data_IF_204866541352
#
_entry.id   IF_204866541352
#
_cell.length_a   1.000
_cell.length_b   1.000
_cell.length_c   1.000
_cell.angle_alpha   90.00
_cell.angle_beta   90.00
_cell.angle_gamma   90.00
#
_symmetry.space_group_name_H-M   'P 1'
#
loop_
_entity.id
_entity.type
_entity.pdbx_description
1 polymer ?
#
# COMPACT_ATOMS: atom_id res chain seq x y z
N UNK A 1 -16.59 -7.15 25.92
CA UNK A 1 -15.19 -6.86 26.09
C UNK A 1 -14.37 -6.28 24.88
N UNK A 2 -14.02 -5.31 24.04
CA UNK A 2 -14.19 -4.82 22.50
C UNK A 2 -12.89 -5.49 22.18
N UNK A 3 -13.31 -6.19 20.98
CA UNK A 3 -12.29 -7.46 20.44
C UNK A 3 -11.25 -6.35 20.15
N UNK A 4 -9.88 -7.16 20.39
CA UNK A 4 -8.43 -6.27 19.95
C UNK A 4 -8.45 -5.90 18.47
N UNK A 5 -9.43 -6.55 17.72
CA UNK A 5 -9.48 -5.92 16.31
C UNK A 5 -10.38 -4.55 16.59
N UNK A 6 -11.40 -4.89 16.98
CA UNK A 6 -12.44 -2.96 17.41
C UNK A 6 -11.00 -2.08 17.49
N UNK A 7 -10.65 -2.40 18.41
CA UNK A 7 -9.38 -1.42 18.90
C UNK A 7 -8.67 -0.64 17.68
N UNK A 8 -7.84 -1.91 17.10
CA UNK A 8 -6.85 -1.75 16.39
C UNK A 8 -7.45 -1.14 14.90
N UNK A 9 -8.43 -1.77 14.38
CA UNK A 9 -9.55 -0.79 13.42
C UNK A 9 -9.79 0.43 13.44
N UNK A 10 -9.86 0.69 14.94
CA UNK A 10 -10.46 2.33 15.32
C UNK A 10 -9.22 2.77 15.00
N UNK A 11 -8.08 2.55 15.11
CA UNK A 11 -6.93 3.47 15.31
C UNK A 11 -7.03 3.60 12.98
N UNK A 12 -6.97 3.13 12.42
CA UNK A 12 -7.62 3.74 10.79
C UNK A 12 -8.61 4.18 10.61
N UNK A 13 -9.56 4.28 11.06
CA UNK A 13 -11.28 4.47 10.70
C UNK A 13 -11.26 6.08 11.35
N UNK A 14 -12.37 6.68 10.90
CA UNK A 14 -12.69 8.01 11.29
C UNK A 14 -11.68 9.14 11.44
N UNK A 15 -10.11 8.36 11.43
CA UNK A 15 -9.24 9.60 11.31
C UNK A 15 -8.48 10.50 10.27
N UNK A 16 -8.69 11.23 9.71
CA UNK A 16 -7.83 11.94 8.35
C UNK A 16 -6.34 11.63 8.63
N UNK A 17 -5.57 11.22 7.22
CA UNK A 17 -4.48 11.34 7.10
C UNK A 17 -4.31 12.22 5.97
N UNK A 18 -3.06 13.23 6.42
CA UNK A 18 -2.42 14.23 5.57
C UNK A 18 -1.74 13.80 4.69
N UNK A 19 -2.15 13.74 3.49
CA UNK A 19 -1.22 13.50 2.25
C UNK A 19 -0.35 15.08 1.49
N UNK A 20 0.82 14.43 0.90
CA UNK A 20 1.44 15.51 0.34
C UNK A 20 1.77 15.01 -1.24
N UNK A 21 0.89 15.53 -1.87
CA UNK A 21 0.87 14.76 -2.93
C UNK A 21 2.25 15.04 -4.16
N UNK A 22 3.13 15.97 -3.93
CA UNK A 22 4.45 16.02 -4.40
C UNK A 22 5.66 15.17 -3.35
N UNK A 23 5.12 14.68 -2.72
CA UNK A 23 6.03 13.22 -1.70
C UNK A 23 6.01 12.26 -2.33
N UNK A 24 4.34 12.11 -3.06
CA UNK A 24 4.26 10.31 -3.32
C UNK A 24 5.35 9.79 -4.01
N UNK A 25 5.85 8.43 -4.48
CA UNK A 25 6.75 8.04 -5.17
C UNK A 25 6.18 6.33 -5.55
N UNK A 26 5.78 6.06 -4.54
CA UNK A 26 5.41 4.38 -4.39
C UNK A 26 3.99 4.31 -4.59
N UNK A 27 3.24 3.14 -5.09
CA UNK A 27 2.25 2.64 -4.85
C UNK A 27 2.50 1.16 -4.51
N UNK A 28 1.66 1.02 -3.09
CA UNK A 28 1.82 -0.73 -3.23
C UNK A 28 0.58 -0.85 -3.37
N UNK A 29 0.20 -2.34 -3.71
CA UNK A 29 -1.17 -2.95 -3.82
C UNK A 29 -1.03 -4.46 -3.64
N UNK A 30 -2.17 -4.48 -2.55
CA UNK A 30 -2.06 -6.19 -2.04
C UNK A 30 -2.50 -6.66 -3.68
N UNK A 31 -2.75 -8.21 -3.86
CA UNK A 31 -3.20 -8.75 -5.11
C UNK A 31 -4.55 -9.65 -5.39
N UNK A 32 -4.71 -10.37 -4.06
CA UNK A 32 -6.04 -10.80 -3.76
C UNK A 32 -7.17 -9.91 -3.26
N UNK A 33 -8.18 -9.93 -3.79
CA UNK A 33 -9.35 -9.03 -3.07
C UNK A 33 -9.23 -7.70 -3.79
N UNK A 34 -7.98 -7.17 -4.67
CA UNK A 34 -7.50 -6.00 -5.14
C UNK A 34 -7.21 -5.83 -6.72
N UNK A 35 -6.48 -6.63 -6.67
CA UNK A 35 -5.99 -6.90 -8.59
C UNK A 35 -6.77 -8.48 -9.28
N UNK A 36 -6.57 -9.17 -8.09
CA UNK A 36 -8.18 -10.42 -8.53
C UNK A 36 -8.93 -10.64 -7.24
N UNK A 37 -9.99 -11.36 -8.62
CA UNK A 37 -11.15 -12.04 -7.38
C UNK A 37 -10.69 -13.00 -6.60
N UNK A 38 -11.17 -13.36 -5.06
CA UNK A 38 -10.80 -14.30 -4.22
C UNK A 38 -11.93 -15.44 -4.44
N UNK A 39 -11.35 -16.08 -5.75
CA UNK A 39 -12.48 -16.98 -6.50
C UNK A 39 -12.54 -18.37 -5.84
N UNK A 40 -10.95 -18.92 -5.47
CA UNK A 40 -10.47 -19.92 -4.95
C UNK A 40 -9.37 -20.02 -3.80
N UNK A 41 -9.76 -20.29 -2.60
CA UNK A 41 -9.16 -19.96 -1.05
C UNK A 41 -8.77 -21.76 -1.18
N UNK A 42 -7.90 -21.68 -0.29
CA UNK A 42 -7.28 -22.47 0.95
C UNK A 42 -8.19 -23.47 1.42
N UNK A 43 -9.97 -22.71 1.89
CA UNK A 43 -10.31 -23.06 2.42
C UNK A 43 -11.12 -24.27 1.45
N UNK A 44 -11.66 -23.84 -0.19
CA UNK A 44 -12.60 -24.68 -0.88
C UNK A 44 -11.36 -25.76 -1.20
N UNK A 45 -10.30 -25.82 -1.45
CA UNK A 45 -9.21 -26.89 -1.33
C UNK A 45 -9.77 -28.07 -0.37
N UNK A 46 -9.42 -27.78 0.86
CA UNK A 46 -9.75 -28.63 2.61
C UNK A 46 -11.18 -28.78 2.35
N UNK A 47 -12.02 -28.43 1.91
CA UNK A 47 -13.68 -28.89 1.49
C UNK A 47 -14.09 -29.84 0.50
N UNK A 48 -12.94 -29.91 -0.47
CA UNK A 48 -12.65 -30.94 -1.36
C UNK A 48 -12.24 -32.20 -1.05
N UNK A 49 -11.22 -31.77 -0.23
CA UNK A 49 -10.11 -32.89 0.57
C UNK A 49 -11.57 -33.69 1.15
N UNK A 50 -11.90 -33.05 1.82
CA UNK A 50 -12.86 -33.67 2.62
C UNK A 50 -13.86 -34.51 2.05
N UNK A 51 -14.54 -34.16 1.21
CA UNK A 51 -15.69 -34.49 0.50
C UNK A 51 -14.92 -35.65 -0.29
N UNK A 52 -13.76 -35.72 -0.91
CA UNK A 52 -13.26 -36.97 -1.67
C UNK A 52 -12.33 -38.33 -0.94
N UNK A 53 -11.91 -37.69 0.37
CA UNK A 53 -11.55 -39.24 1.28
C UNK A 53 -12.64 -39.03 2.28
N UNK A 54 -13.89 -38.34 2.41
CA UNK A 54 -14.69 -39.00 3.40
C UNK A 54 -13.62 -38.50 4.85
N UNK A 55 -13.09 -37.36 5.20
CA UNK A 55 -12.94 -37.10 6.53
C UNK A 55 -13.08 -35.72 6.81
N UNK A 56 -12.85 -35.22 8.38
CA UNK A 56 -13.10 -34.16 8.64
C UNK A 56 -12.09 -33.22 9.08
N UNK A 57 -11.68 -32.20 8.19
CA UNK A 57 -10.48 -31.00 8.57
C UNK A 57 -11.22 -30.23 9.51
N UNK A 58 -10.51 -29.66 10.44
CA UNK A 58 -10.91 -28.06 11.31
C UNK A 58 -10.70 -27.47 10.38
N UNK A 59 -11.56 -26.44 10.59
CA UNK A 59 -12.07 -24.74 9.88
C UNK A 59 -10.66 -24.37 9.95
N UNK A 60 -10.69 -23.30 9.63
CA UNK A 60 -9.46 -22.44 9.47
C UNK A 60 -9.40 -21.76 10.35
N UNK A 61 -9.94 -21.65 11.82
CA UNK A 61 -10.02 -20.90 13.15
C UNK A 61 -8.93 -21.80 13.91
N UNK A 62 -9.06 -22.98 13.45
CA UNK A 62 -8.39 -24.05 14.47
C UNK A 62 -6.42 -23.60 14.52
N UNK A 63 -6.71 -24.02 15.86
CA UNK A 63 -5.24 -23.39 16.19
C UNK A 63 -4.23 -24.01 15.23
N UNK A 64 -4.42 -24.97 15.11
CA UNK A 64 -3.54 -26.29 14.09
C UNK A 64 -3.52 -25.94 13.08
N UNK A 65 -4.63 -25.63 11.64
CA UNK A 65 -4.62 -25.32 10.64
C UNK A 65 -3.89 -24.08 10.52
N UNK A 66 -4.20 -22.56 11.59
CA UNK A 66 -4.19 -21.43 11.64
C UNK A 66 -2.53 -21.25 11.33
N UNK A 67 -1.68 -22.53 12.55
CA UNK A 67 -0.60 -22.40 12.84
C UNK A 67 0.29 -22.47 11.30
N UNK A 68 -0.20 -24.19 10.50
CA UNK A 68 0.39 -24.39 9.45
C UNK A 68 0.31 -23.20 8.14
N UNK A 69 -1.48 -22.92 8.33
CA UNK A 69 -1.54 -21.60 7.18
C UNK A 69 -0.23 -20.65 7.36
N UNK A 70 -0.54 -19.92 8.60
CA UNK A 70 1.14 -19.20 8.32
C UNK A 70 2.17 -19.53 8.53
N UNK A 71 2.24 -20.50 8.60
CA UNK A 71 3.81 -21.14 7.59
C UNK A 71 3.89 -21.17 6.04
N UNK A 72 3.10 -21.76 5.54
CA UNK A 72 2.85 -21.53 4.51
C UNK A 72 2.65 -20.65 3.57
N UNK A 73 1.66 -19.49 4.52
CA UNK A 73 2.04 -18.15 3.95
C UNK A 73 3.27 -17.62 3.67
N UNK A 74 4.25 -18.14 5.19
CA UNK A 74 5.35 -17.31 5.07
C UNK A 74 6.66 -18.27 4.43
N UNK A 75 6.28 -18.86 3.31
CA UNK A 75 7.18 -19.96 2.80
C UNK A 75 8.17 -20.69 3.79
N UNK A 76 7.72 -20.66 5.53
CA UNK A 76 8.51 -22.13 6.19
C UNK A 76 8.06 -23.21 5.63
N UNK A 77 7.03 -23.45 5.02
CA UNK A 77 6.47 -25.01 4.62
C UNK A 77 6.23 -25.02 3.07
N UNK A 78 6.68 -25.33 2.52
CA UNK A 78 5.78 -25.38 0.77
C UNK A 78 4.10 -26.39 1.01
N UNK A 79 3.41 -25.81 -0.17
CA UNK A 79 2.50 -26.12 -0.24
C UNK A 79 2.05 -28.27 -0.28
N UNK A 80 3.32 -28.74 -0.73
CA UNK A 80 3.41 -29.88 -0.52
C UNK A 80 2.94 -30.26 0.91
N UNK A 81 4.21 -29.67 1.92
CA UNK A 81 4.67 -30.08 3.11
C UNK A 81 3.09 -29.69 4.23
N UNK A 82 2.40 -28.41 3.73
CA UNK A 82 1.42 -28.37 4.28
C UNK A 82 0.33 -29.01 3.99
N UNK A 83 0.27 -29.92 2.80
CA UNK A 83 -0.39 -31.21 2.32
C UNK A 83 -0.29 -32.45 3.04
N UNK A 84 0.72 -32.70 3.07
CA UNK A 84 1.42 -33.94 3.94
C UNK A 84 0.78 -33.82 5.70
N UNK A 85 1.25 -32.71 5.73
CA UNK A 85 0.76 -32.75 7.04
C UNK A 85 -0.69 -32.45 7.61
N UNK A 86 -1.46 -31.77 6.59
CA UNK A 86 -3.06 -32.17 7.02
C UNK A 86 -3.32 -34.03 6.98
N UNK A 87 -2.88 -34.28 6.02
CA UNK A 87 -3.06 -35.94 5.80
C UNK A 87 -2.58 -36.58 6.73
N UNK A 88 -1.42 -36.15 7.29
CA UNK A 88 -1.04 -36.72 8.66
C UNK A 88 -2.04 -37.03 9.77
N UNK A 89 -2.36 -35.57 9.30
CA UNK A 89 -3.11 -35.10 11.00
C UNK A 89 -4.69 -35.95 11.03
N UNK A 90 -5.31 -35.62 9.80
CA UNK A 90 -6.86 -35.99 9.57
C UNK A 90 -7.31 -37.56 8.79
N UNK A 91 -6.28 -37.44 8.14
CA UNK A 91 -6.50 -38.89 7.17
C UNK A 91 -5.76 -40.01 8.00
N UNK A 92 -4.80 -40.10 8.13
CA UNK A 92 -4.19 -41.38 8.42
C UNK A 92 -4.96 -41.83 9.93
N UNK A 93 -4.93 -41.18 11.25
CA UNK A 93 -5.45 -41.65 12.19
C UNK A 93 -6.68 -42.39 12.30
N UNK A 94 -7.78 -41.92 11.13
CA UNK A 94 -8.54 -42.59 10.85
C UNK A 94 -9.09 -43.73 10.56
N UNK A 95 -7.75 -44.19 9.14
CA UNK A 95 -7.33 -45.32 8.53
C UNK A 95 -6.80 -46.57 9.40
N UNK A 96 -6.07 -46.04 11.28
CA UNK A 96 -5.79 -46.88 12.12
C UNK A 96 -6.84 -47.69 12.48
N UNK A 97 -7.96 -46.93 12.54
CA UNK A 97 -9.38 -47.70 13.35
C UNK A 97 -9.69 -49.31 13.24
N UNK A 98 -9.46 -50.30 13.52
CA UNK A 98 -9.76 -51.28 13.17
C UNK A 98 -11.20 -52.09 12.17
N UNK A 99 -10.27 -52.48 11.13
CA UNK A 99 -11.30 -52.64 10.18
C UNK A 99 -11.98 -52.47 9.15
N UNK A 100 -11.51 -51.39 8.98
CA UNK A 100 -11.76 -50.37 7.59
C UNK A 100 -10.50 -49.96 6.54
N UNK A 101 -11.39 -50.51 5.46
CA UNK A 101 -10.22 -50.77 4.04
C UNK A 101 -10.46 -49.33 3.54
N UNK A 102 -9.12 -48.50 2.78
CA UNK A 102 -9.41 -47.55 2.26
C UNK A 102 -10.10 -47.33 1.10
N UNK A 103 -11.70 -46.08 1.62
CA UNK A 103 -12.38 -46.18 0.61
C UNK A 103 -11.51 -45.95 -0.40
N UNK A 104 -10.17 -45.16 -0.53
CA UNK A 104 -9.79 -44.45 -1.75
C UNK A 104 -8.46 -44.15 -1.16
N UNK A 105 -7.28 -44.21 -2.09
CA UNK A 105 -5.62 -44.39 -2.00
C UNK A 105 -5.50 -42.54 -1.76
N UNK A 106 -4.86 -42.49 -0.89
CA UNK A 106 -4.11 -40.59 -0.98
C UNK A 106 -3.21 -40.82 -1.94
N UNK A 107 -3.39 -39.96 -2.20
CA UNK A 107 -2.35 -38.93 -3.81
C UNK A 107 -1.92 -37.46 -3.38
N UNK A 108 -0.60 -37.57 -2.31
CA UNK A 108 -0.53 -35.91 -2.82
C UNK A 108 -0.60 -35.34 -3.79
N UNK A 109 -0.10 -35.64 -4.71
CA UNK A 109 0.40 -34.61 -6.28
C UNK A 109 -1.34 -34.40 -6.84
N UNK A 110 -2.13 -35.52 -6.90
CA UNK A 110 -3.37 -35.40 -7.14
C UNK A 110 -3.62 -33.77 -6.91
N UNK A 111 -3.81 -33.58 -5.62
CA UNK A 111 -4.65 -32.82 -5.04
C UNK A 111 -3.70 -30.94 -5.05
N UNK A 112 -2.27 -31.58 -5.64
CA UNK A 112 -1.31 -30.64 -5.58
C UNK A 112 -1.87 -30.10 -7.11
N UNK A 113 -1.77 -30.80 -8.13
CA UNK A 113 -2.14 -30.56 -9.27
C UNK A 113 -3.64 -30.01 -8.92
N UNK A 114 -4.53 -30.36 -8.73
CA UNK A 114 -5.72 -30.03 -8.95
C UNK A 114 -5.69 -28.72 -7.94
N UNK A 115 -4.95 -28.41 -6.71
CA UNK A 115 -5.13 -27.05 -6.21
C UNK A 115 -4.18 -25.76 -7.40
N UNK A 116 -3.35 -26.40 -7.89
CA UNK A 116 -2.96 -25.17 -9.15
C UNK A 116 -3.66 -25.29 -10.22
N UNK A 117 -4.74 -26.21 -10.79
CA UNK A 117 -5.52 -25.85 -11.90
C UNK A 117 -6.62 -25.47 -11.43
N UNK A 118 -7.31 -25.56 -10.36
CA UNK A 118 -8.40 -24.55 -10.11
C UNK A 118 -8.17 -23.11 -9.94
N UNK A 119 -7.11 -22.95 -9.33
CA UNK A 119 -6.42 -21.62 -8.73
C UNK A 119 -6.21 -20.92 -10.37
N UNK A 120 -5.46 -21.51 -10.88
CA UNK A 120 -4.78 -21.06 -12.06
C UNK A 120 -6.31 -20.68 -13.34
N UNK A 121 -7.44 -21.70 -13.10
CA UNK A 121 -8.35 -21.37 -14.06
C UNK A 121 -9.25 -20.17 -13.54
N UNK A 122 -10.00 -19.78 -12.36
CA UNK A 122 -10.74 -19.33 -11.59
C UNK A 122 -10.01 -18.08 -11.52
N UNK A 123 -8.54 -17.57 -11.34
CA UNK A 123 -8.31 -16.12 -11.42
C UNK A 123 -7.83 -15.89 -12.40
N UNK A 124 -8.39 -14.29 -12.40
CA UNK A 124 -8.43 -13.45 -13.49
C UNK A 124 -7.93 -12.39 -12.73
N UNK A 125 -7.45 -11.39 -13.40
CA UNK A 125 -6.46 -10.06 -13.86
C UNK A 125 -7.40 -8.85 -13.83
N UNK A 126 -7.95 -8.01 -13.23
CA UNK A 126 -8.55 -6.80 -13.38
C UNK A 126 -8.62 -6.05 -14.16
N UNK A 127 -9.06 -5.90 -15.73
CA UNK A 127 -8.73 -5.23 -16.90
C UNK A 127 -8.68 -3.66 -15.94
N UNK A 128 -9.34 -3.35 -15.63
CA UNK A 128 -9.48 -1.76 -14.67
C UNK A 128 -8.24 -1.56 -14.14
N UNK A 129 -7.93 -2.59 -13.65
CA UNK A 129 -6.59 -2.17 -12.24
C UNK A 129 -5.59 -2.58 -12.98
N UNK A 130 -5.27 -2.84 -14.03
CA UNK A 130 -4.22 -3.31 -15.14
C UNK A 130 -4.22 -2.06 -15.56
N UNK A 131 -4.98 -1.11 -15.93
CA UNK A 131 -4.92 0.18 -16.75
C UNK A 131 -4.50 0.91 -15.34
N UNK A 132 -5.11 1.23 -14.52
CA UNK A 132 -4.59 2.33 -13.44
C UNK A 132 -3.19 1.95 -13.17
N UNK A 133 -2.96 0.49 -12.90
CA UNK A 133 -0.91 0.47 -13.05
C UNK A 133 -0.13 0.81 -14.17
N UNK A 134 -0.97 1.03 -15.16
CA UNK A 134 -0.17 1.42 -16.25
C UNK A 134 0.13 2.54 -16.15
N UNK A 135 -0.98 3.82 -16.26
CA UNK A 135 -0.92 4.89 -15.87
C UNK A 135 -0.26 5.40 -14.82
N UNK A 136 -0.11 4.55 -13.88
CA UNK A 136 0.72 4.96 -12.86
C UNK A 136 2.14 4.94 -13.02
N UNK A 137 2.58 3.82 -13.72
CA UNK A 137 3.83 3.71 -14.31
C UNK A 137 4.34 4.97 -15.57
N UNK A 138 3.01 5.15 -16.24
CA UNK A 138 3.52 6.62 -16.97
C UNK A 138 3.47 7.60 -16.47
N UNK A 139 2.74 8.12 -14.92
CA UNK A 139 2.83 8.77 -14.56
C UNK A 139 4.00 9.45 -13.54
N UNK A 140 5.42 7.92 -14.22
CA UNK A 140 6.60 8.07 -13.16
C UNK A 140 6.61 7.98 -11.91
N UNK A 141 5.44 7.18 -11.49
CA UNK A 141 5.78 6.59 -10.13
C UNK A 141 5.76 5.12 -10.06
N UNK A 142 6.77 4.79 -9.00
CA UNK A 142 7.24 2.71 -8.88
C UNK A 142 5.94 2.73 -8.19
N UNK A 143 5.60 1.07 -8.88
CA UNK A 143 4.51 0.37 -8.69
C UNK A 143 4.87 -0.94 -8.05
N UNK A 144 4.76 -1.42 -6.93
CA UNK A 144 4.66 -2.65 -6.70
C UNK A 144 4.01 -3.54 -6.36
N UNK A 145 4.11 -4.73 -5.96
CA UNK A 145 2.91 -5.89 -5.25
C UNK A 145 3.49 -5.98 -3.92
N UNK A 146 2.72 -6.01 -3.18
CA UNK A 146 2.86 -7.02 -1.47
C UNK A 146 1.80 -7.05 -1.56
N UNK A 147 1.90 -8.91 -1.45
CA UNK A 147 1.38 -9.63 -1.35
C UNK A 147 1.47 -10.89 -0.73
N UNK A 148 -0.05 -11.14 0.33
CA UNK A 148 0.18 -12.93 1.30
C UNK A 148 -0.24 -13.72 0.23
N UNK A 149 0.69 -14.95 -0.17
CA UNK A 149 -0.02 -15.81 -1.06
C UNK A 149 1.15 -17.41 -0.27
N UNK A 150 0.83 -18.22 -1.56
CA UNK A 150 1.19 -19.08 -1.15
C UNK A 150 1.74 -19.88 -2.54
N UNK A 151 3.03 -20.77 -2.16
CA UNK A 151 4.36 -21.05 -3.65
C UNK A 151 3.50 -21.57 -4.72
N UNK A 152 2.22 -22.59 -4.33
CA UNK A 152 1.51 -22.40 -5.46
C UNK A 152 0.92 -22.04 -6.19
N UNK A 153 0.25 -20.50 -5.80
CA UNK A 153 -0.23 -19.54 -6.25
C UNK A 153 0.77 -18.53 -7.30
N UNK A 154 1.74 -18.73 -5.96
CA UNK A 154 2.90 -17.20 -6.72
C UNK A 154 3.59 -18.28 -8.07
N UNK A 155 3.55 -19.43 -8.34
CA UNK A 155 4.32 -20.07 -9.37
C UNK A 155 3.23 -20.04 -10.30
N UNK A 156 1.52 -20.51 -10.05
CA UNK A 156 0.80 -20.07 -11.00
C UNK A 156 0.26 -18.82 -11.83
N UNK A 157 0.82 -17.51 -10.93
CA UNK A 157 0.30 -16.13 -11.71
C UNK A 157 1.69 -15.49 -12.20
N UNK A 158 3.20 -16.36 -11.70
CA UNK A 158 4.22 -15.81 -12.02
C UNK A 158 4.66 -16.94 -13.84
N UNK A 159 3.79 -18.08 -13.82
CA UNK A 159 3.46 -18.59 -15.87
C UNK A 159 2.53 -17.86 -16.30
N UNK A 160 1.87 -16.93 -16.02
CA UNK A 160 1.12 -16.36 -16.34
C UNK A 160 1.12 -14.66 -16.79
N UNK A 161 2.36 -14.38 -16.14
CA UNK A 161 2.72 -13.03 -16.26
C UNK A 161 2.28 -12.00 -15.56
N UNK A 162 1.49 -12.19 -14.39
CA UNK A 162 0.35 -11.24 -13.55
C UNK A 162 1.58 -10.96 -13.01
N UNK A 163 2.81 -10.83 -12.55
CA UNK A 163 3.94 -9.81 -11.91
C UNK A 163 4.27 -8.61 -13.10
N UNK A 164 4.47 -9.09 -14.25
CA UNK A 164 5.25 -8.57 -15.36
C UNK A 164 5.14 -6.53 -14.85
N UNK A 165 4.20 -5.91 -14.81
CA UNK A 165 3.68 -5.24 -14.62
C UNK A 165 3.83 -4.46 -13.43
N UNK A 166 4.70 -5.12 -12.56
CA UNK A 166 5.16 -4.32 -11.19
C UNK A 166 6.78 -3.97 -11.05
N UNK A 167 6.96 -3.07 -10.94
CA UNK A 167 9.13 -2.50 -10.58
C UNK A 167 9.20 -3.57 -9.32
N UNK A 168 8.59 -3.92 -8.81
CA UNK A 168 8.84 -4.90 -7.06
C UNK A 168 7.80 -5.67 -6.71
N UNK A 169 8.09 -6.90 -6.35
CA UNK A 169 7.24 -8.11 -6.36
C UNK A 169 7.86 -8.49 -4.73
N UNK A 170 6.59 -8.34 -3.64
CA UNK A 170 7.11 -8.82 -2.56
C UNK A 170 6.00 -9.50 -2.08
N UNK A 171 6.34 -10.88 -1.98
CA UNK A 171 5.35 -12.47 -2.24
C UNK A 171 5.92 -12.67 -1.06
N UNK A 172 5.08 -12.96 0.16
CA UNK A 172 5.30 -13.26 1.81
C UNK A 172 5.95 -14.95 1.65
N UNK A 173 5.65 -15.67 1.00
CA UNK A 173 6.36 -16.87 1.04
C UNK A 173 7.90 -17.29 0.27
N UNK A 174 8.21 -15.86 -0.27
CA UNK A 174 9.37 -15.62 -0.98
C UNK A 174 10.06 -15.14 0.34
N UNK A 175 9.68 -14.03 1.11
CA UNK A 175 10.48 -13.26 2.14
C UNK A 175 10.73 -13.48 3.01
N UNK A 176 9.38 -14.29 3.57
CA UNK A 176 9.36 -15.08 5.08
C UNK A 176 8.36 -13.98 6.14
N UNK A 177 8.18 -13.05 5.53
CA UNK A 177 7.21 -11.82 6.43
C UNK A 177 5.39 -11.65 5.60
N UNK A 178 4.64 -11.36 6.29
CA UNK A 178 3.05 -11.40 6.48
C UNK A 178 2.27 -10.56 6.94
N UNK A 179 1.65 -10.13 6.10
CA UNK A 179 0.54 -8.91 6.60
C UNK A 179 0.12 -9.87 7.28
N UNK A 180 -0.72 -8.89 8.61
CA UNK A 180 -0.79 -7.85 9.11
C UNK A 180 0.82 -7.29 9.94
N UNK A 181 2.41 -8.48 9.64
CA UNK A 181 3.03 -8.26 10.86
C UNK A 181 3.99 -7.04 10.22
N UNK A 182 4.13 -6.12 11.45
CA UNK A 182 4.94 -4.86 10.93
C UNK A 182 6.56 -4.84 10.46
N UNK A 183 6.55 -6.11 10.46
CA UNK A 183 8.31 -6.43 10.15
C UNK A 183 7.78 -6.84 8.16
N UNK A 184 7.18 -7.30 7.68
CA UNK A 184 6.47 -6.73 6.45
C UNK A 184 6.89 -6.00 6.24
N UNK A 185 6.19 -4.42 6.39
CA UNK A 185 6.09 -3.15 6.36
C UNK A 185 7.13 -2.88 6.17
N UNK A 186 7.98 -2.81 7.19
CA UNK A 186 9.71 -2.39 7.71
C UNK A 186 10.59 -2.96 6.44
N UNK A 187 10.15 -4.18 5.80
CA UNK A 187 11.04 -4.91 4.80
C UNK A 187 10.92 -4.23 4.00
N UNK A 188 9.61 -4.51 3.19
CA UNK A 188 9.46 -3.55 2.09
C UNK A 188 9.74 -1.84 1.87
N UNK A 189 9.41 -1.15 3.11
CA UNK A 189 9.72 0.16 3.26
C UNK A 189 11.61 0.64 2.91
N UNK A 190 12.35 -0.30 3.30
CA UNK A 190 13.84 -0.92 3.74
C UNK A 190 14.07 -0.76 2.20
N UNK A 191 13.67 -2.30 1.49
CA UNK A 191 13.72 -2.40 0.26
C UNK A 191 13.49 -1.78 -0.83
N UNK A 192 12.57 -0.80 -0.73
CA UNK A 192 12.23 0.22 -1.74
C UNK A 192 13.25 1.85 -1.81
N UNK A 193 14.13 1.35 -0.49
CA UNK A 193 14.86 2.99 0.11
C UNK A 193 14.39 3.82 0.14
N UNK A 194 12.71 3.99 0.65
CA UNK A 194 12.04 5.43 0.57
C UNK A 194 11.47 5.46 2.46
N UNK A 195 10.76 6.55 2.27
CA UNK A 195 9.91 6.44 3.15
C UNK A 195 8.79 6.78 3.30
N UNK A 196 7.84 6.26 4.72
CA UNK A 196 6.55 5.23 5.08
C UNK A 196 5.69 6.75 4.07
N UNK A 197 5.85 7.73 4.44
CA UNK A 197 5.07 8.68 4.03
C UNK A 197 5.02 9.39 2.54
N UNK A 198 5.92 8.29 1.95
CA UNK A 198 5.75 8.63 0.25
C UNK A 198 5.17 7.59 -0.62
N UNK A 199 4.69 6.67 0.19
CA UNK A 199 4.04 5.81 -0.40
C UNK A 199 2.57 5.37 -0.04
N UNK A 200 2.11 4.66 -0.60
CA UNK A 200 0.09 4.74 -0.95
C UNK A 200 0.47 2.88 -1.15
N UNK A 201 -0.45 2.73 0.38
CA UNK A 201 -1.04 0.64 -0.06
C UNK A 201 -2.59 0.76 0.50
N UNK A 202 -2.61 0.08 -1.03
CA UNK A 202 -4.06 -0.55 -1.29
C UNK A 202 -4.25 -1.93 -0.95
N UNK A 203 -5.37 -2.14 -0.04
CA UNK A 203 -5.69 -3.75 0.28
C UNK A 203 -6.79 -3.32 0.89
N UNK A 204 -7.62 -4.94 0.63
CA UNK A 204 -8.94 -5.01 1.18
C UNK A 204 -9.31 -5.28 2.52
N UNK A 205 -8.01 -5.70 3.96
CA UNK A 205 -8.36 -6.10 4.50
C UNK A 205 -8.02 -4.59 5.86
N UNK A 206 -8.48 -4.43 6.25
CA UNK A 206 -8.03 -3.28 7.43
C UNK A 206 -6.88 -3.35 8.26
N UNK A 207 -7.13 -4.65 8.58
CA UNK A 207 -6.08 -5.74 9.41
C UNK A 207 -4.91 -5.39 9.26
N UNK A 208 -4.49 -5.00 7.25
CA UNK A 208 -3.08 -4.99 7.06
C UNK A 208 -3.10 -3.43 6.53
N UNK A 209 -4.34 -2.92 6.98
CA UNK A 209 -3.48 -1.10 6.65
C UNK A 209 -3.55 -0.49 8.36
N UNK A 210 -3.83 -1.16 8.90
CA UNK A 210 -3.44 -0.66 10.56
C UNK A 210 -1.96 -0.79 10.46
N UNK A 211 -0.94 -1.92 10.29
CA UNK A 211 0.45 -1.68 10.88
C UNK A 211 1.11 -0.82 9.55
N UNK A 212 0.33 -0.48 8.44
CA UNK A 212 0.91 0.59 7.36
C UNK A 212 0.73 1.80 7.86
N UNK A 213 -0.45 1.92 8.36
CA UNK A 213 -0.78 3.47 8.37
C UNK A 213 -0.01 3.97 9.71
N UNK A 214 0.16 3.16 10.91
CA UNK A 214 0.95 3.07 11.89
C UNK A 214 2.81 3.55 11.74
N UNK A 215 3.13 2.88 10.92
CA UNK A 215 4.29 3.38 10.27
C UNK A 215 4.14 4.51 9.35
N UNK A 216 3.42 5.10 9.43
CA UNK A 216 3.08 6.39 8.54
C UNK A 216 3.23 6.25 7.06
N UNK A 217 2.43 5.06 6.06
CA UNK A 217 1.94 5.10 5.13
C UNK A 217 1.07 4.92 4.58
N UNK A 218 0.28 5.92 3.95
CA UNK A 218 -1.05 7.00 3.12
C UNK A 218 -1.56 4.92 3.40
N UNK A 219 -2.80 4.64 3.40
CA UNK A 219 -3.86 4.01 3.22
C UNK A 219 -4.90 4.03 2.32
N UNK A 220 -4.95 2.62 1.51
CA UNK A 220 -6.66 3.32 0.98
C UNK A 220 -6.85 1.63 0.96
N UNK A 221 -8.20 1.78 2.10
CA UNK A 221 -9.29 0.84 1.45
C UNK A 221 -9.44 0.26 0.28
N UNK A 222 -9.26 -0.97 -0.82
CA UNK A 222 -10.22 -1.21 -1.46
C UNK A 222 -11.54 -2.10 -1.26
N UNK A 223 -13.08 -1.37 -1.88
CA UNK A 223 -13.87 -2.07 -1.42
C UNK A 223 -14.68 -2.27 -2.87
N UNK A 224 -13.90 -1.54 -3.99
CA UNK A 224 -14.51 -1.62 -5.41
C UNK A 224 -13.49 -0.84 -5.59
N UNK A 225 -13.70 -0.74 -7.24
CA UNK A 225 -13.26 -0.10 -8.41
C UNK A 225 -13.62 1.26 -8.13
N UNK A 226 -14.98 1.37 -8.47
CA UNK A 226 -15.48 3.08 -8.06
C UNK A 226 -15.57 3.46 -6.95
N UNK A 227 -15.38 2.34 -5.93
CA UNK A 227 -15.07 3.47 -4.42
C UNK A 227 -12.93 3.65 -4.61
N UNK A 228 -12.61 3.10 -5.25
CA UNK A 228 -11.02 3.61 -5.62
C UNK A 228 -10.86 4.24 -6.49
N UNK A 229 -11.52 4.53 -7.30
CA UNK A 229 -11.40 5.98 -8.48
C UNK A 229 -11.98 7.37 -7.66
N UNK A 230 -13.42 6.65 -7.00
CA UNK A 230 -13.36 8.03 -5.49
C UNK A 230 -12.42 8.22 -4.94
N UNK A 231 -11.77 7.35 -4.38
CA UNK A 231 -10.77 8.15 -3.20
C UNK A 231 -9.30 8.27 -4.15
N UNK A 232 -9.10 7.99 -5.51
CA UNK A 232 -7.99 8.76 -6.17
C UNK A 232 -8.85 9.98 -6.26
N UNK A 233 -9.71 10.42 -6.67
CA UNK A 233 -10.31 11.49 -6.73
C UNK A 233 -9.94 12.51 -5.81
N UNK A 234 -10.38 12.03 -4.51
CA UNK A 234 -10.26 12.99 -3.46
C UNK A 234 -8.80 12.55 -2.99
N UNK A 235 -7.57 12.66 -3.17
CA UNK A 235 -6.58 12.53 -3.27
C UNK A 235 -5.85 13.28 -3.99
N UNK A 236 -6.63 13.66 -4.96
CA UNK A 236 -6.47 14.91 -6.16
C UNK A 236 -5.55 14.05 -7.09
N UNK A 237 -5.92 12.96 -7.04
CA UNK A 237 -4.68 11.61 -8.56
C UNK A 237 -5.90 11.01 -9.55
N UNK A 238 -7.19 11.93 -9.54
CA UNK A 238 -8.42 11.15 -10.01
C UNK A 238 -7.75 10.93 -11.45
N UNK A 239 -7.52 12.03 -12.50
CA UNK A 239 -7.34 12.37 -13.64
C UNK A 239 -5.48 11.66 -13.85
N UNK A 240 -5.00 9.92 -13.67
CA UNK A 240 -3.28 9.80 -14.14
C UNK A 240 -3.26 9.99 -15.10
N UNK A 241 -2.80 11.04 -15.46
CA UNK A 241 -2.24 11.72 -17.02
C UNK A 241 -0.69 11.07 -16.70
N UNK A 242 -0.12 10.95 -18.34
CA UNK A 242 0.94 10.89 -18.08
C UNK A 242 2.44 11.65 -17.06
N UNK A 243 1.84 13.18 -17.62
CA UNK A 243 2.24 14.16 -16.91
C UNK A 243 2.01 14.60 -15.16
N UNK A 244 1.13 14.42 -15.04
CA UNK A 244 0.70 14.18 -13.32
C UNK A 244 1.29 14.96 -12.32
N UNK A 245 2.41 13.54 -12.38
CA UNK A 245 3.20 14.12 -10.91
C UNK A 245 4.39 14.85 -11.40
N UNK A 246 4.84 14.78 -12.36
CA UNK A 246 5.49 16.28 -13.53
C UNK A 246 4.92 17.33 -12.85
N UNK A 247 3.57 17.47 -13.20
CA UNK A 247 3.05 18.86 -12.74
C UNK A 247 2.90 19.24 -11.48
N UNK A 248 2.09 18.18 -10.75
CA UNK A 248 2.59 18.38 -9.11
C UNK A 248 4.21 18.60 -8.55
N UNK A 249 5.35 18.01 -9.32
CA UNK A 249 6.22 18.72 -8.65
C UNK A 249 6.21 20.16 -9.29
N UNK A 250 5.97 20.37 -10.80
CA UNK A 250 6.19 21.99 -10.92
C UNK A 250 5.31 22.98 -10.32
N UNK A 251 4.29 22.68 -9.71
CA UNK A 251 3.79 23.59 -9.09
C UNK A 251 4.14 23.88 -7.40
N UNK A 252 4.81 22.45 -6.62
CA UNK A 252 5.34 22.34 -5.63
C UNK A 252 6.79 23.53 -5.84
N UNK A 253 7.78 23.08 -6.77
CA UNK A 253 9.07 24.00 -7.23
C UNK A 253 8.28 25.42 -7.39
N UNK A 254 7.27 26.17 -7.62
CA UNK A 254 6.75 27.22 -8.07
C UNK A 254 6.82 27.74 -6.19
N UNK A 255 5.91 27.22 -5.88
CA UNK A 255 5.77 27.30 -4.26
C UNK A 255 7.42 27.51 -3.03
N UNK A 256 8.11 26.81 -3.40
CA UNK A 256 9.88 27.13 -3.09
C UNK A 256 10.67 28.15 -3.94
N UNK A 257 10.11 28.40 -5.09
CA UNK A 257 10.98 29.87 -5.66
C UNK A 257 10.30 30.55 -5.15
N UNK A 258 9.21 31.14 -4.48
CA UNK A 258 8.32 31.91 -4.41
C UNK A 258 8.93 32.06 -2.84
N UNK A 259 8.79 30.69 -2.23
CA UNK A 259 9.11 31.31 -0.30
C UNK A 259 10.13 31.89 0.00
N UNK A 260 11.60 31.10 -1.38
CA UNK A 260 13.19 31.97 -1.47
C UNK A 260 13.01 33.16 -1.65
N UNK A 261 12.65 33.48 -2.37
CA UNK A 261 12.18 35.01 -2.91
C UNK A 261 11.83 35.94 -1.97
N UNK A 262 11.10 35.71 -1.45
CA UNK A 262 10.02 36.40 0.48
C UNK A 262 10.87 36.11 1.39
N UNK A 263 11.69 35.04 1.82
CA UNK A 263 12.57 34.49 3.06
C UNK A 263 13.96 35.97 2.53
N UNK A 264 14.17 36.17 1.45
CA UNK A 264 15.19 36.86 1.12
C UNK A 264 15.04 38.52 1.40
N UNK A 265 14.00 38.66 0.93
CA UNK A 265 13.44 40.15 0.93
C UNK A 265 12.69 40.35 2.08
N UNK A 266 13.06 39.20 2.94
CA UNK A 266 12.43 39.76 4.22
C UNK A 266 13.45 40.07 5.29
N UNK A 267 14.74 39.25 4.93
CA UNK A 267 16.21 39.59 5.53
C UNK A 267 16.79 40.79 4.94
N UNK A 268 16.67 41.37 4.04
CA UNK A 268 17.03 42.88 3.24
C UNK A 268 15.96 43.78 3.87
N UNK A 269 14.50 43.29 3.94
CA UNK A 269 13.72 44.28 4.73
C UNK A 269 14.15 44.56 6.10
N UNK A 270 14.46 43.34 6.97
CA UNK A 270 14.83 43.46 8.32
C UNK A 270 15.69 44.39 8.80
N UNK A 271 17.02 44.02 7.86
CA UNK A 271 18.53 44.91 8.13
C UNK A 271 18.78 46.19 7.92
N UNK A 272 17.53 46.75 6.59
CA UNK A 272 17.55 48.03 5.90
C UNK A 272 16.39 48.81 7.57
N UNK A 273 15.48 47.99 7.85
CA UNK A 273 14.83 48.84 9.00
C UNK A 273 15.50 49.11 10.10
N UNK A 274 16.62 48.42 10.57
CA UNK A 274 17.43 48.39 11.46
C UNK A 274 18.23 49.48 11.40
N UNK A 275 19.01 49.61 10.46
CA UNK A 275 20.10 50.64 9.75
C UNK A 275 19.20 52.19 9.91
N UNK A 276 17.73 52.27 9.36
CA UNK A 276 16.97 53.33 9.39
C UNK A 276 16.68 53.83 10.60
N UNK A 277 16.10 52.89 11.52
CA UNK A 277 15.76 53.35 13.16
C UNK A 277 17.29 53.71 14.05
N UNK A 278 18.66 53.35 13.69
CA UNK A 278 19.84 53.25 14.57
C UNK A 278 20.63 55.11 14.08
N UNK A 279 20.19 56.09 13.18
CA UNK A 279 20.60 57.20 13.00
C UNK A 279 20.20 58.32 12.90
N UNK A 280 20.34 58.97 13.95
CA UNK A 280 20.04 60.63 14.15
C UNK A 280 20.37 61.25 12.73
N UNK A 281 19.63 62.04 11.97
CA UNK A 281 19.81 62.69 10.35
C UNK A 281 20.07 61.69 9.42
N UNK A 282 18.99 61.25 8.84
CA UNK A 282 18.67 60.35 7.21
C UNK A 282 18.69 60.71 5.87
N UNK A 283 20.10 60.59 5.16
CA UNK A 283 20.22 60.92 4.05
C UNK A 283 18.75 60.77 3.17
N UNK A 284 18.53 61.57 2.18
CA UNK A 284 17.51 60.91 1.11
C UNK A 284 17.91 59.52 0.34
N UNK A 285 18.57 59.29 0.53
CA UNK A 285 19.14 58.45 -0.56
C UNK A 285 19.04 57.01 0.80
N UNK A 286 19.11 57.27 1.47
CA UNK A 286 18.87 55.68 2.58
C UNK A 286 17.40 55.47 3.06
N UNK A 287 16.72 56.63 3.09
CA UNK A 287 15.04 56.72 2.98
C UNK A 287 14.55 55.82 1.77
N UNK A 288 15.26 56.23 0.73
CA UNK A 288 14.65 56.03 -1.01
C UNK A 288 15.05 54.20 -0.37
N UNK A 289 16.15 53.82 -0.39
CA UNK A 289 16.81 52.64 0.00
C UNK A 289 15.53 51.44 0.70
N UNK A 290 15.62 52.32 1.89
CA UNK A 290 14.60 51.28 3.03
C UNK A 290 13.15 51.35 1.92
N UNK A 291 12.92 52.33 1.38
CA UNK A 291 11.12 52.13 1.16
C UNK A 291 11.24 51.48 -0.23
N UNK A 292 12.93 51.33 -1.17
CA UNK A 292 12.37 50.20 -1.95
C UNK A 292 12.57 48.24 -1.36
N UNK A 293 13.22 48.27 -0.28
CA UNK A 293 13.21 47.38 0.13
C UNK A 293 11.87 46.69 0.70
N UNK A 294 11.15 47.84 1.88
CA UNK A 294 10.18 47.65 1.88
C UNK A 294 8.86 47.16 0.92
N UNK A 295 9.09 48.05 0.02
CA UNK A 295 8.15 47.46 -1.36
C UNK A 295 8.54 46.20 -1.89
N UNK A 296 9.41 45.77 -2.07
CA UNK A 296 9.78 44.88 -2.57
C UNK A 296 9.35 43.35 -1.49
N UNK A 297 9.67 43.71 -0.02
CA UNK A 297 9.09 42.73 0.85
C UNK A 297 7.40 42.64 0.73
N UNK A 298 6.74 43.58 0.52
CA UNK A 298 5.80 43.91 0.70
C UNK A 298 4.84 43.09 -0.73
N UNK A 299 5.68 43.07 -1.95
CA UNK A 299 5.04 41.91 -3.02
C UNK A 299 5.43 41.10 -2.90
N UNK A 300 6.68 40.47 -2.25
CA UNK A 300 7.01 38.85 -2.66
C UNK A 300 6.26 38.66 -1.22
N UNK A 301 5.91 38.99 -0.08
CA UNK A 301 4.70 38.62 0.75
C UNK A 301 3.36 38.09 0.57
N UNK A 302 2.62 39.26 -0.35
CA UNK A 302 2.04 38.86 -1.25
C UNK A 302 1.63 37.93 -2.24
N UNK A 303 2.74 37.62 -2.53
CA UNK A 303 3.23 36.76 -3.74
C UNK A 303 2.99 35.09 -3.25
N UNK A 304 4.21 35.34 -2.41
CA UNK A 304 4.54 34.18 -1.08
C UNK A 304 3.13 33.64 -0.35
N UNK A 305 2.11 34.39 -0.14
CA UNK A 305 1.05 33.79 0.70
C UNK A 305 0.07 33.45 -0.30
N UNK A 306 -0.13 34.15 -1.56
CA UNK A 306 -0.80 33.64 -2.52
C UNK A 306 -0.35 32.00 -3.40
N UNK A 307 1.10 31.42 -3.25
CA UNK A 307 1.88 30.48 -3.98
C UNK A 307 1.48 29.54 -2.57
N UNK A 308 1.77 29.72 -1.16
CA UNK A 308 1.14 28.65 -0.33
C UNK A 308 0.08 28.52 0.04
N UNK A 309 -1.60 29.26 -0.07
CA UNK A 309 -2.53 29.01 -0.24
C UNK A 309 -2.74 28.40 -1.70
N UNK A 310 -2.38 28.25 -2.61
CA UNK A 310 -2.36 27.47 -3.98
C UNK A 310 -1.86 26.04 -3.51
N UNK A 311 -0.83 26.33 -2.61
CA UNK A 311 -0.26 24.76 -2.28
C UNK A 311 -0.78 23.73 -1.09
N UNK A 312 -1.61 24.73 -0.48
CA UNK A 312 -2.57 23.64 0.71
C UNK A 312 -3.45 23.86 -0.15
N UNK A 313 -4.02 23.70 -1.05
CA UNK A 313 -5.62 23.60 -2.18
C UNK A 313 -5.30 22.42 -2.97
N UNK A 314 -3.77 22.58 -3.70
CA UNK A 314 -4.09 21.96 -5.08
C UNK A 314 -2.93 20.51 -4.30
N UNK A 315 -2.18 20.53 -3.67
CA UNK A 315 -0.43 19.68 -3.47
C UNK A 315 -0.91 19.16 -2.09
N UNK A 316 -1.97 19.61 -1.19
CA UNK A 316 -1.92 18.86 0.30
C UNK A 316 -3.47 18.32 0.65
N UNK A 317 -3.94 17.41 0.56
CA UNK A 317 -4.88 16.47 0.88
C UNK A 317 -5.09 15.94 2.43
N UNK A 318 -6.89 15.33 2.27
CA UNK A 318 -6.85 14.53 3.48
C UNK A 318 -7.36 13.48 3.28
N UNK A 319 -7.08 12.23 3.60
CA UNK A 319 -7.94 11.00 3.39
C UNK A 319 -8.01 10.87 4.49
N UNK A 320 -9.35 10.34 4.36
CA UNK A 320 -10.24 9.63 5.63
C UNK A 320 -10.39 7.97 4.75
N UNK A 321 -10.29 6.83 6.05
CA UNK A 321 -10.40 5.92 5.66
C UNK A 321 -11.57 5.22 6.44
N UNK A 322 -12.51 5.38 5.51
CA UNK A 322 -14.04 4.90 5.88
C UNK A 322 -14.58 3.30 5.69
#
# INVERSE_FOLDING_TARGET
>A
MSNREDIENSKIYGKKQKVRLYKIKHFLFDFGGVLIEKTFVLKNLLDMIEADLNVSIPRLENSYIRKFKRKLSSGRITSREFLERILEQFYYPFQKKVGSLPSKKVNVEYYLELWFDLYSQVTHLSVEMAEIIERLHQAGYTVSLMSNTHDIHARSNNLRGFYDNFDNVFLSNEIGYIKPDMEKYKYVINKLETKPKRCVFIDDKIQNLVPARELGIIVIRFESFEDFKRKLNELGIGEISKDLRHEIKQRYKKYKKSKKQYNKAKKEYKAAKKEYLKKKGISPKRKLEFQQKKAKYTKRRRQYKKEKEKKKQELITEIKVT
#
